data_IF_552652039393
#
_entry.id   IF_552652039393
#
_cell.length_a   1.000
_cell.length_b   1.000
_cell.length_c   1.000
_cell.angle_alpha   90.00
_cell.angle_beta   90.00
_cell.angle_gamma   90.00
#
_symmetry.space_group_name_H-M   'P 1'
#
loop_
_entity.id
_entity.type
_entity.pdbx_description
1 polymer ?
#
# COMPACT_ATOMS: atom_id res chain seq x y z
N UNK A 1 -1.70 10.12 -3.02
CA UNK A 1 -0.54 9.97 -2.15
C UNK A 1 0.52 8.99 -1.98
N UNK A 2 1.51 8.16 -1.94
CA UNK A 2 1.94 7.39 -1.74
C UNK A 2 2.62 6.91 -0.44
N UNK A 3 2.97 5.52 -0.42
CA UNK A 3 3.59 5.23 1.59
C UNK A 3 4.60 4.22 0.86
N UNK A 4 5.71 4.62 1.49
CA UNK A 4 6.51 4.04 2.07
C UNK A 4 7.05 2.59 2.04
N UNK A 5 7.12 1.52 2.35
CA UNK A 5 7.15 0.00 2.98
C UNK A 5 7.59 0.51 4.21
N UNK A 6 7.10 -0.22 5.12
CA UNK A 6 6.43 -0.02 6.84
C UNK A 6 8.23 -0.27 6.88
N UNK A 7 8.52 1.16 7.90
CA UNK A 7 10.07 1.16 8.97
C UNK A 7 9.52 0.61 10.23
N UNK A 8 10.78 -0.39 10.75
CA UNK A 8 10.33 -0.46 12.37
C UNK A 8 11.04 0.73 12.84
N UNK A 9 10.43 1.40 13.70
CA UNK A 9 10.77 2.96 14.33
C UNK A 9 12.45 2.56 15.29
N UNK A 10 12.27 1.28 16.28
CA UNK A 10 13.06 0.35 16.65
C UNK A 10 14.63 0.37 16.26
N UNK A 11 14.74 0.13 14.93
CA UNK A 11 15.70 0.06 14.04
C UNK A 11 16.66 0.94 13.88
N UNK A 12 15.93 2.22 13.67
CA UNK A 12 16.36 3.81 13.29
C UNK A 12 17.07 3.89 14.75
N UNK A 13 17.15 4.00 16.01
CA UNK A 13 18.14 4.01 16.79
C UNK A 13 19.26 4.14 16.95
N UNK A 14 19.55 2.51 16.18
CA UNK A 14 21.44 2.18 16.35
C UNK A 14 21.50 2.26 14.58
N UNK A 15 21.05 2.87 13.60
CA UNK A 15 21.44 2.98 12.55
C UNK A 15 22.46 4.20 11.96
N UNK A 16 23.52 4.43 11.35
CA UNK A 16 24.88 5.21 11.64
C UNK A 16 24.25 5.51 10.17
N UNK A 17 23.84 5.44 9.41
CA UNK A 17 22.51 6.25 8.26
C UNK A 17 21.32 5.36 7.94
N UNK A 18 20.50 6.32 7.38
CA UNK A 18 19.14 5.98 7.11
C UNK A 18 19.01 4.99 6.28
N UNK A 19 18.27 4.60 6.59
CA UNK A 19 17.85 2.65 5.42
C UNK A 19 17.29 3.08 3.88
N UNK A 20 18.08 3.12 3.01
CA UNK A 20 17.15 3.87 1.92
C UNK A 20 15.86 3.36 1.69
N UNK A 21 15.14 2.47 2.53
CA UNK A 21 13.48 2.38 2.17
C UNK A 21 12.73 3.67 2.70
N UNK A 22 13.42 4.69 3.59
CA UNK A 22 13.00 6.25 3.69
C UNK A 22 13.86 6.98 3.08
N UNK A 23 14.78 6.86 2.18
CA UNK A 23 14.62 7.97 0.55
C UNK A 23 13.45 7.90 -0.17
N UNK A 24 13.20 9.26 -0.59
CA UNK A 24 12.34 9.82 -1.26
C UNK A 24 12.94 10.44 -2.53
N UNK A 25 12.12 9.45 -3.79
CA UNK A 25 12.93 10.45 -4.83
C UNK A 25 11.29 11.76 -5.21
N UNK A 26 11.94 12.69 -5.79
CA UNK A 26 10.77 13.96 -5.97
C UNK A 26 9.88 13.72 -6.50
N UNK A 27 9.29 12.67 -7.63
CA UNK A 27 8.09 11.97 -8.50
C UNK A 27 7.44 11.47 -7.18
N UNK A 28 7.56 10.80 -6.80
CA UNK A 28 7.37 10.26 -5.13
C UNK A 28 6.23 10.95 -4.44
N UNK A 29 5.88 12.21 -5.05
CA UNK A 29 5.50 13.09 -4.28
C UNK A 29 4.63 13.24 -4.21
N UNK A 30 2.99 13.41 -3.61
CA UNK A 30 3.23 13.12 -1.64
C UNK A 30 3.06 12.16 -1.36
N UNK A 31 4.09 12.22 -0.37
CA UNK A 31 4.32 10.79 0.13
C UNK A 31 4.29 10.85 1.32
N UNK A 32 3.96 9.25 2.19
CA UNK A 32 4.09 9.52 3.34
C UNK A 32 4.83 8.09 4.22
N UNK A 33 5.83 8.44 5.22
CA UNK A 33 6.82 7.68 5.90
C UNK A 33 5.89 6.55 6.68
N UNK A 34 5.61 5.53 6.39
CA UNK A 34 4.68 4.29 7.06
C UNK A 34 6.18 3.81 8.43
N UNK A 35 5.32 4.51 9.60
CA UNK A 35 6.16 3.50 10.53
C UNK A 35 5.75 2.90 11.62
N UNK A 36 6.17 1.49 12.47
CA UNK A 36 6.01 0.74 13.01
C UNK A 36 6.39 0.05 14.56
N UNK A 37 6.23 -0.17 15.47
CA UNK A 37 6.81 -0.23 16.94
C UNK A 37 5.52 -0.75 17.59
N UNK A 38 5.62 -0.69 18.83
CA UNK A 38 4.90 -1.04 20.42
C UNK A 38 5.14 0.47 21.27
N UNK A 39 6.82 0.97 21.38
CA UNK A 39 6.85 1.88 21.85
C UNK A 39 6.73 3.43 21.92
N UNK A 40 6.01 4.21 22.21
CA UNK A 40 5.82 5.39 22.38
C UNK A 40 6.78 6.29 21.31
N UNK A 41 8.10 6.27 22.77
CA UNK A 41 9.17 6.95 22.53
C UNK A 41 10.02 6.56 21.12
N UNK A 42 9.80 5.45 20.66
CA UNK A 42 10.47 5.24 19.44
C UNK A 42 10.06 5.90 18.30
N UNK A 43 8.27 5.47 17.87
CA UNK A 43 8.08 5.71 17.15
C UNK A 43 8.26 7.39 16.95
N UNK A 44 7.64 8.55 18.19
CA UNK A 44 8.24 9.61 18.37
C UNK A 44 9.41 10.19 17.82
N UNK A 45 10.81 9.35 18.07
CA UNK A 45 12.27 9.83 17.74
C UNK A 45 12.36 9.55 16.13
N UNK A 46 11.40 8.32 15.70
CA UNK A 46 11.21 7.72 14.11
C UNK A 46 10.53 8.21 13.47
N UNK A 47 9.36 9.26 13.92
CA UNK A 47 8.76 10.35 13.19
C UNK A 47 9.79 11.90 13.19
N UNK A 48 10.28 12.08 13.75
CA UNK A 48 11.43 13.25 13.31
C UNK A 48 12.18 13.03 12.53
N UNK A 49 12.57 11.57 13.00
CA UNK A 49 13.84 11.43 11.67
C UNK A 49 13.11 11.40 9.99
N UNK A 50 12.08 11.14 9.93
CA UNK A 50 11.09 10.84 8.62
C UNK A 50 10.78 12.14 8.27
N UNK A 51 10.59 12.81 9.00
CA UNK A 51 10.07 15.14 8.82
C UNK A 51 11.76 14.78 8.37
N UNK A 52 12.76 15.02 8.73
CA UNK A 52 14.10 14.97 8.63
C UNK A 52 14.59 14.37 7.11
N UNK A 53 13.88 13.35 6.48
CA UNK A 53 13.97 13.20 5.09
C UNK A 53 13.03 13.69 4.25
N UNK A 54 12.13 14.44 4.60
CA UNK A 54 11.14 14.94 3.85
C UNK A 54 9.80 14.69 3.50
N UNK A 55 9.47 13.38 4.42
CA UNK A 55 7.83 13.18 4.88
C UNK A 55 7.32 14.04 4.67
N UNK A 56 5.99 14.23 4.31
CA UNK A 56 4.49 15.14 4.03
C UNK A 56 3.78 14.76 4.82
N UNK A 57 3.82 13.18 5.04
CA UNK A 57 2.60 12.82 6.28
C UNK A 57 3.73 11.97 7.03
N UNK A 58 3.04 10.94 8.60
CA UNK A 58 3.76 10.25 8.85
C UNK A 58 2.29 9.81 9.67
N UNK A 59 2.56 7.89 8.57
CA UNK A 59 1.55 7.03 8.87
C UNK A 59 2.08 6.38 9.69
N UNK A 60 1.13 5.69 10.65
CA UNK A 60 1.74 5.19 12.09
C UNK A 60 0.72 3.61 11.28
N UNK A 61 1.64 2.09 10.88
CA UNK A 61 1.47 1.18 11.00
C UNK A 61 0.53 0.46 11.90
N UNK A 62 -0.93 0.31 12.31
CA UNK A 62 -1.76 -0.66 13.23
C UNK A 62 -2.46 -1.67 12.70
N UNK A 63 -2.22 -2.43 11.59
CA UNK A 63 -3.22 -3.74 10.26
C UNK A 63 -2.22 -4.08 10.06
N UNK A 64 -1.07 -4.68 10.13
CA UNK A 64 -0.19 -5.59 9.76
C UNK A 64 -0.52 -6.83 10.49
N UNK A 65 -0.61 -7.88 10.09
CA UNK A 65 -1.28 -9.47 10.50
C UNK A 65 0.37 -10.07 10.91
N UNK A 66 1.25 -10.01 10.50
CA UNK A 66 2.22 -10.89 10.20
C UNK A 66 2.60 -10.78 12.01
N UNK A 67 2.95 -12.40 12.03
CA UNK A 67 3.44 -13.00 13.56
C UNK A 67 4.41 -12.03 13.90
N UNK A 68 5.64 -11.78 12.84
CA UNK A 68 6.72 -11.40 13.45
C UNK A 68 6.62 -9.82 14.58
N UNK A 69 5.67 -9.20 13.81
CA UNK A 69 5.16 -7.97 14.41
C UNK A 69 4.53 -8.20 15.69
N UNK A 70 3.35 -8.83 15.28
CA UNK A 70 2.36 -9.02 16.65
C UNK A 70 2.67 -9.28 17.94
N UNK A 71 3.87 -10.77 17.29
CA UNK A 71 4.40 -10.80 18.47
C UNK A 71 4.97 -9.88 19.84
N UNK A 72 5.33 -8.78 19.28
CA UNK A 72 6.25 -7.63 19.87
C UNK A 72 5.47 -6.83 20.17
N UNK A 73 3.90 -6.72 19.56
CA UNK A 73 2.93 -5.61 20.06
C UNK A 73 2.52 -4.70 19.52
N UNK A 74 3.34 -4.99 17.88
CA UNK A 74 3.27 -3.72 16.90
C UNK A 74 2.10 -4.31 16.10
N UNK A 75 1.79 -3.64 15.02
CA UNK A 75 1.23 -3.80 14.07
C UNK A 75 -0.67 -3.72 14.02
N UNK A 76 -1.46 -5.00 14.23
CA UNK A 76 -2.56 -5.08 14.35
C UNK A 76 -2.67 -5.77 15.97
N UNK A 77 -1.14 -6.35 16.87
CA UNK A 77 -2.13 -6.18 18.24
C UNK A 77 -2.11 -4.98 18.96
N UNK A 78 -2.18 -3.99 18.37
CA UNK A 78 -2.84 -2.67 19.13
C UNK A 78 -3.90 -2.58 18.65
N UNK A 79 -4.77 -3.40 18.38
CA UNK A 79 -6.48 -3.51 18.59
C UNK A 79 -6.55 -4.07 19.74
N UNK A 80 -6.03 -4.52 20.07
CA UNK A 80 -5.89 -5.46 21.37
C UNK A 80 -5.37 -4.41 22.64
N UNK A 81 -4.30 -3.25 22.48
CA UNK A 81 -4.15 -2.47 23.43
C UNK A 81 -4.43 -1.35 22.65
N UNK A 82 -5.74 -0.81 23.07
CA UNK A 82 -5.66 0.40 22.37
C UNK A 82 -5.00 1.93 23.12
N UNK A 83 -4.84 1.42 24.39
CA UNK A 83 -3.80 2.25 25.83
C UNK A 83 -3.06 2.46 24.87
N UNK A 84 -1.91 1.70 24.77
CA UNK A 84 -0.56 1.84 23.54
C UNK A 84 -0.85 2.38 22.58
N UNK A 85 -1.86 2.27 21.54
CA UNK A 85 -2.31 2.88 20.52
C UNK A 85 -2.47 4.48 20.71
N UNK A 86 -3.16 4.69 21.50
CA UNK A 86 -3.27 6.06 21.98
C UNK A 86 -2.18 6.70 22.69
N UNK A 87 -1.05 6.47 23.33
CA UNK A 87 0.37 6.67 23.61
C UNK A 87 1.07 7.03 22.72
N UNK A 88 1.05 6.01 21.55
CA UNK A 88 1.45 5.88 20.47
C UNK A 88 1.23 7.14 19.41
N UNK A 89 -0.17 7.86 19.47
CA UNK A 89 -0.87 8.61 18.11
C UNK A 89 0.07 9.94 18.62
N UNK A 90 -0.26 10.12 20.52
CA UNK A 90 0.43 11.15 21.16
C UNK A 90 1.73 11.36 20.46
N UNK A 91 2.76 10.79 21.14
CA UNK A 91 4.03 10.75 20.81
C UNK A 91 4.17 11.33 19.69
N UNK A 92 3.59 10.87 18.52
CA UNK A 92 4.23 10.68 17.01
C UNK A 92 3.57 12.14 16.80
N UNK A 93 2.25 12.47 17.35
CA UNK A 93 1.97 14.06 17.29
C UNK A 93 2.28 14.82 17.68
N UNK A 94 2.76 14.99 18.78
CA UNK A 94 4.00 15.51 19.72
C UNK A 94 5.19 15.83 19.27
N UNK A 95 5.70 14.81 18.70
CA UNK A 95 6.88 14.77 18.16
C UNK A 95 7.35 15.87 16.75
N UNK A 96 6.18 15.89 16.16
CA UNK A 96 6.06 16.63 14.50
C UNK A 96 5.57 17.53 14.23
N UNK A 97 5.08 18.48 13.38
CA UNK A 97 4.81 19.33 13.04
C UNK A 97 3.95 19.06 11.56
N UNK A 98 3.78 18.08 10.89
CA UNK A 98 3.12 17.28 9.64
C UNK A 98 2.38 16.31 10.30
N UNK A 99 1.41 16.36 9.20
CA UNK A 99 -0.06 15.40 9.27
C UNK A 99 0.20 13.95 9.86
N UNK A 100 -0.15 13.54 10.78
CA UNK A 100 -0.28 12.40 11.85
C UNK A 100 -1.40 11.09 11.01
N UNK A 101 -1.01 10.35 10.25
CA UNK A 101 -2.32 9.00 9.76
C UNK A 101 -2.36 7.58 10.48
N UNK A 102 -3.42 6.91 10.39
CA UNK A 102 -3.62 5.81 11.32
C UNK A 102 -3.75 4.75 10.35
N UNK A 103 -3.03 3.85 9.95
CA UNK A 103 -3.67 2.67 8.80
C UNK A 103 -3.85 1.51 9.87
N UNK A 104 -5.15 0.66 9.72
CA UNK A 104 -5.73 -0.17 10.55
C UNK A 104 -6.38 -1.40 10.20
N UNK A 105 -6.90 -2.26 10.66
CA UNK A 105 -8.02 -3.50 10.44
C UNK A 105 -9.32 -3.41 11.79
N UNK A 106 -9.91 -3.68 11.45
CA UNK A 106 -11.49 -3.96 11.80
C UNK A 106 -11.56 -4.49 13.14
N UNK A 107 -10.63 -5.29 13.15
CA UNK A 107 -10.47 -6.09 14.77
C UNK A 107 -9.55 -7.28 14.66
N UNK A 108 -9.18 -7.98 15.28
CA UNK A 108 -8.28 -9.06 15.98
C UNK A 108 -8.66 -10.07 14.76
N UNK A 109 -10.06 -10.57 15.50
CA UNK A 109 -11.11 -11.58 14.71
C UNK A 109 -12.54 -11.38 14.46
N UNK A 110 -13.22 -12.11 14.32
CA UNK A 110 -14.79 -11.76 14.31
C UNK A 110 -15.44 -11.35 15.82
N UNK A 111 -14.70 -12.43 16.45
CA UNK A 111 -15.56 -12.46 18.50
C UNK A 111 -14.64 -10.66 18.27
N UNK A 112 -13.82 -10.02 18.38
CA UNK A 112 -12.85 -9.03 18.85
C UNK A 112 -12.78 -7.67 17.47
N UNK A 113 -13.94 -7.37 17.27
CA UNK A 113 -14.06 -6.50 16.09
C UNK A 113 -14.38 -4.87 16.70
N UNK A 114 -13.60 -4.15 17.17
CA UNK A 114 -13.27 -3.08 18.06
C UNK A 114 -13.29 -1.67 17.08
N UNK A 115 -13.48 -1.81 16.26
CA UNK A 115 -13.15 -0.31 15.22
C UNK A 115 -13.48 1.02 15.78
N UNK A 116 -14.98 1.06 16.15
CA UNK A 116 -15.40 2.31 15.76
C UNK A 116 -14.94 2.85 17.27
N UNK A 117 -15.12 1.89 18.29
CA UNK A 117 -14.14 2.27 19.74
C UNK A 117 -12.50 3.08 19.59
N UNK A 118 -11.86 2.06 18.77
CA UNK A 118 -10.09 2.19 18.32
C UNK A 118 -10.15 3.62 17.24
N UNK A 119 -11.34 3.73 16.61
CA UNK A 119 -11.24 4.87 15.65
C UNK A 119 -10.99 5.97 15.78
N UNK A 120 -12.27 5.94 17.17
CA UNK A 120 -12.56 7.58 17.55
C UNK A 120 -11.69 7.62 18.95
N UNK A 121 -10.80 6.58 19.62
CA UNK A 121 -9.77 7.05 20.29
C UNK A 121 -8.54 7.57 19.83
N UNK A 122 -8.17 7.28 18.42
CA UNK A 122 -7.28 7.39 17.15
C UNK A 122 -7.60 8.86 16.92
N UNK A 123 -8.26 9.27 16.48
CA UNK A 123 -8.99 10.91 16.41
C UNK A 123 -8.66 11.79 17.43
N UNK A 124 -9.27 11.38 18.76
CA UNK A 124 -9.12 11.78 20.02
C UNK A 124 -7.61 12.17 20.22
N UNK A 125 -6.63 11.44 20.14
CA UNK A 125 -4.92 11.18 20.34
C UNK A 125 -4.33 12.34 19.31
N UNK A 126 -5.16 12.79 18.32
CA UNK A 126 -4.87 14.05 17.31
C UNK A 126 -4.37 13.06 15.94
N UNK A 127 -5.12 11.79 15.93
CA UNK A 127 -4.62 11.36 14.36
C UNK A 127 -5.49 12.45 13.36
N UNK A 128 -5.08 12.78 12.20
CA UNK A 128 -5.70 13.33 11.19
C UNK A 128 -6.12 12.62 10.26
N UNK A 129 -6.07 11.41 9.37
CA UNK A 129 -6.65 10.58 9.07
C UNK A 129 -6.60 9.29 9.30
N UNK A 130 -7.66 8.57 9.07
CA UNK A 130 -7.66 7.00 9.45
C UNK A 130 -7.56 5.88 7.99
N UNK A 131 -7.26 5.45 7.74
CA UNK A 131 -7.02 4.40 6.63
C UNK A 131 -7.90 2.85 7.08
N UNK A 132 -8.26 2.55 6.93
CA UNK A 132 -9.48 0.90 7.30
C UNK A 132 -8.96 -0.48 6.35
N UNK A 133 -8.32 -1.09 7.25
CA UNK A 133 -8.55 -2.30 5.90
C UNK A 133 -9.65 -3.58 6.40
N UNK A 134 -10.87 -3.17 5.62
CA UNK A 134 -12.11 -3.64 5.96
C UNK A 134 -12.16 -5.22 6.31
N UNK A 135 -11.27 -5.82 6.93
CA UNK A 135 -10.65 -7.15 7.50
C UNK A 135 -10.34 -7.27 8.64
N UNK A 136 -10.50 -8.73 9.77
CA UNK A 136 -9.84 -8.70 10.70
C UNK A 136 -8.99 -9.25 10.57
N UNK A 137 -7.43 -9.01 11.64
CA UNK A 137 -6.00 -9.52 11.22
C UNK A 137 -5.97 -11.30 11.19
N UNK A 138 -7.62 -11.64 12.04
CA UNK A 138 -7.56 -13.16 11.45
C UNK A 138 -7.84 -13.90 9.88
N UNK A 139 -8.64 -12.97 9.44
CA UNK A 139 -8.99 -12.96 8.01
C UNK A 139 -7.63 -12.95 6.96
N UNK A 140 -6.86 -12.13 7.64
CA UNK A 140 -5.45 -12.05 6.62
C UNK A 140 -5.89 -11.08 5.17
N UNK A 141 -5.65 -11.63 4.29
CA UNK A 141 -6.64 -11.35 3.35
C UNK A 141 -7.92 -12.68 2.32
N UNK A 142 -7.96 -13.50 2.82
CA UNK A 142 -9.40 -14.30 3.28
C UNK A 142 -10.76 -13.91 2.75
N UNK A 143 -11.47 -14.43 2.12
CA UNK A 143 -13.16 -14.10 2.06
C UNK A 143 -13.17 -12.47 1.87
N UNK A 144 -14.07 -11.68 1.79
CA UNK A 144 -14.15 -10.61 1.16
C UNK A 144 -14.37 -9.48 2.53
N UNK A 145 -13.82 -8.63 2.16
CA UNK A 145 -13.34 -7.29 2.65
C UNK A 145 -15.27 -6.67 3.09
N UNK A 146 -15.27 -6.70 4.59
CA UNK A 146 -16.48 -6.16 4.98
C UNK A 146 -16.87 -4.37 4.77
N UNK A 147 -16.98 -3.70 3.56
CA UNK A 147 -16.90 -2.35 3.59
C UNK A 147 -18.04 -1.56 4.64
N UNK A 148 -18.99 -2.27 5.08
CA UNK A 148 -20.09 -1.86 6.20
C UNK A 148 -19.50 -1.61 7.40
N UNK A 149 -18.02 -1.91 7.83
CA UNK A 149 -17.47 -1.63 8.88
C UNK A 149 -16.73 0.03 8.42
N UNK A 150 -16.42 -0.06 7.57
CA UNK A 150 -16.17 1.42 6.87
C UNK A 150 -17.19 2.77 6.87
N UNK A 151 -18.48 2.59 6.40
CA UNK A 151 -19.02 3.30 6.56
C UNK A 151 -19.79 3.76 8.29
N UNK A 152 -19.22 2.42 8.96
CA UNK A 152 -19.81 2.76 10.47
C UNK A 152 -18.54 3.43 11.43
N UNK A 153 -17.73 3.19 10.74
CA UNK A 153 -16.12 3.89 11.15
C UNK A 153 -16.55 5.36 10.58
N UNK A 154 -17.07 5.76 9.51
CA UNK A 154 -17.03 7.18 8.79
C UNK A 154 -18.53 8.19 9.33
N UNK A 155 -19.32 7.38 9.85
CA UNK A 155 -20.54 7.94 10.64
C UNK A 155 -19.91 8.79 12.10
N UNK A 156 -18.63 7.92 12.55
CA UNK A 156 -18.50 8.55 14.10
C UNK A 156 -17.32 9.47 13.88
N UNK A 157 -16.47 9.36 13.06
CA UNK A 157 -15.21 10.18 12.60
C UNK A 157 -15.71 11.56 11.96
N UNK A 158 -15.05 12.32 12.33
CA UNK A 158 -14.82 14.12 11.82
C UNK A 158 -13.91 13.98 11.42
N UNK A 159 -12.67 13.19 11.30
CA UNK A 159 -11.52 13.32 10.22
C UNK A 159 -12.26 12.34 9.20
N UNK A 160 -10.84 12.88 7.91
CA UNK A 160 -10.75 12.25 6.47
C UNK A 160 -11.00 9.79 6.86
N UNK A 161 -11.49 9.64 5.72
CA UNK A 161 -11.60 8.12 6.31
C UNK A 161 -11.10 7.69 5.31
N UNK A 162 -10.42 6.77 4.81
CA UNK A 162 -9.94 6.11 3.46
C UNK A 162 -10.29 4.64 3.46
N UNK A 163 -10.56 3.88 2.55
CA UNK A 163 -11.08 2.73 2.18
C UNK A 163 -10.47 1.76 2.28
N UNK A 164 -10.06 0.33 2.57
CA UNK A 164 -9.41 -0.11 1.86
C UNK A 164 -9.69 -1.81 2.08
N UNK A 165 -9.41 -2.42 0.69
CA UNK A 165 -9.41 -3.55 0.88
C UNK A 165 -10.47 -3.74 -0.13
N UNK A 166 -9.95 -5.10 -1.10
CA UNK A 166 -10.88 -5.55 -2.71
C UNK A 166 -11.31 -4.19 -3.68
N UNK A 167 -10.34 -3.31 -3.59
CA UNK A 167 -9.96 -2.61 -4.74
C UNK A 167 -9.13 -2.76 -5.69
N UNK A 168 -9.50 -3.35 -6.78
CA UNK A 168 -8.70 -4.16 -7.87
C UNK A 168 -9.37 -3.34 -9.67
N UNK A 169 -10.24 -2.29 -9.33
CA UNK A 169 -10.83 -1.96 -10.61
C UNK A 169 -11.13 -0.34 -10.53
N UNK A 170 -11.64 0.62 -11.31
CA UNK A 170 -11.84 1.53 -11.13
C UNK A 170 -13.28 1.43 -10.64
N UNK A 171 -14.27 0.25 -10.94
CA UNK A 171 -15.70 0.04 -10.81
C UNK A 171 -15.88 -0.12 -9.01
N UNK A 172 -14.77 -1.33 -8.68
CA UNK A 172 -14.51 -1.68 -7.19
C UNK A 172 -14.50 0.06 -6.28
N UNK A 173 -13.88 0.69 -7.22
CA UNK A 173 -13.28 2.07 -6.31
C UNK A 173 -14.77 2.64 -6.22
N UNK A 174 -15.60 3.39 -7.09
CA UNK A 174 -16.52 4.09 -7.46
C UNK A 174 -17.69 3.33 -6.27
N UNK A 175 -17.97 1.76 -6.41
CA UNK A 175 -18.92 0.96 -5.11
C UNK A 175 -18.48 1.44 -4.25
N UNK A 176 -17.01 0.72 -3.41
CA UNK A 176 -17.03 1.09 -2.29
C UNK A 176 -16.66 2.60 -1.51
N UNK A 177 -16.24 3.78 -2.38
CA UNK A 177 -17.01 5.08 -1.95
C UNK A 177 -18.30 5.30 -1.82
N UNK A 178 -19.38 4.86 -2.71
CA UNK A 178 -20.94 5.23 -2.85
C UNK A 178 -21.47 4.19 -1.48
N UNK A 179 -20.92 2.67 -1.24
CA UNK A 179 -21.09 2.42 -0.13
C UNK A 179 -21.11 2.75 1.27
N UNK A 180 -19.66 3.43 1.09
CA UNK A 180 -19.14 3.49 2.63
C UNK A 180 -19.11 5.18 3.12
N UNK A 181 -18.95 6.07 2.01
CA UNK A 181 -19.20 7.17 2.34
C UNK A 181 -17.48 7.72 2.66
N UNK A 182 -16.81 6.90 2.20
CA UNK A 182 -15.32 7.13 2.80
C UNK A 182 -14.90 8.10 1.81
N UNK A 183 -13.64 9.00 1.85
CA UNK A 183 -13.63 10.14 1.53
C UNK A 183 -12.61 10.49 0.37
N UNK A 184 -11.58 8.99 0.64
CA UNK A 184 -10.58 7.96 -0.80
C UNK A 184 -10.43 6.42 -0.82
N UNK A 185 -10.21 6.13 -1.21
CA UNK A 185 -9.82 4.47 -1.44
C UNK A 185 -8.18 4.44 -1.59
N UNK A 186 -7.47 3.48 -0.77
CA UNK A 186 -6.28 3.16 -1.33
C UNK A 186 -6.28 1.83 -1.52
N UNK A 187 -5.76 1.64 -2.82
CA UNK A 187 -5.17 0.53 -3.28
C UNK A 187 -4.12 -0.35 -3.12
N UNK A 188 -4.18 -1.69 -2.63
CA UNK A 188 -2.90 -2.61 -2.24
C UNK A 188 -2.62 -3.55 -3.50
N UNK A 189 -3.57 -4.62 -3.41
CA UNK A 189 -3.10 -5.88 -4.27
C UNK A 189 -3.52 -5.10 -5.79
N UNK A 190 -4.49 -4.60 -5.56
CA UNK A 190 -4.97 -4.47 -6.96
C UNK A 190 -3.87 -3.42 -8.18
N UNK A 191 -3.08 -3.00 -7.64
CA UNK A 191 -1.81 -2.24 -8.64
C UNK A 191 -0.70 -3.36 -9.07
N UNK A 192 -0.70 -4.29 -8.29
CA UNK A 192 0.30 -5.58 -8.74
C UNK A 192 0.15 -5.78 -10.23
N UNK A 193 1.03 -5.66 -10.60
CA UNK A 193 1.46 -5.76 -12.06
C UNK A 193 0.43 -4.65 -13.17
N UNK A 194 0.01 -3.63 -12.29
CA UNK A 194 -1.10 -2.72 -12.75
C UNK A 194 -1.43 -1.48 -12.09
N UNK A 195 0.28 -0.62 -11.76
CA UNK A 195 -0.03 0.10 -11.23
C UNK A 195 -0.46 1.25 -11.92
N UNK A 196 -1.49 1.27 -12.84
CA UNK A 196 -2.07 2.90 -13.82
C UNK A 196 -3.54 2.66 -13.17
N UNK A 197 -4.01 1.61 -12.22
CA UNK A 197 -5.40 2.17 -11.41
C UNK A 197 -5.39 2.68 -10.59
N UNK A 198 -4.31 3.10 -9.87
CA UNK A 198 -4.46 4.46 -9.28
C UNK A 198 -4.59 5.67 -10.26
N UNK A 199 -3.96 6.23 -11.26
CA UNK A 199 -4.35 7.07 -12.48
C UNK A 199 -5.88 7.22 -12.58
N UNK A 200 -6.13 5.91 -12.98
CA UNK A 200 -7.37 5.43 -13.69
C UNK A 200 -8.51 5.93 -12.87
N UNK A 201 -8.73 5.30 -11.67
CA UNK A 201 -9.40 5.80 -10.24
C UNK A 201 -9.74 7.46 -10.10
N UNK A 202 -8.58 8.06 -10.09
CA UNK A 202 -8.00 9.28 -10.35
C UNK A 202 -8.59 10.29 -11.20
N UNK A 203 -8.07 9.37 -12.16
CA UNK A 203 -8.63 10.55 -13.43
C UNK A 203 -10.84 10.18 -13.18
N UNK A 204 -11.02 9.22 -13.25
CA UNK A 204 -12.69 9.08 -13.09
C UNK A 204 -13.41 9.80 -11.84
N UNK A 205 -12.51 9.98 -10.78
CA UNK A 205 -13.28 10.32 -9.51
C UNK A 205 -13.16 12.15 -10.13
N UNK A 206 -12.26 12.67 -11.06
CA UNK A 206 -12.15 14.04 -11.54
C UNK A 206 -13.16 14.54 -12.22
N UNK A 207 -13.19 13.61 -13.40
CA UNK A 207 -14.15 13.67 -14.36
C UNK A 207 -15.55 13.03 -14.97
N UNK A 208 -15.54 11.92 -14.21
CA UNK A 208 -16.69 10.99 -14.44
C UNK A 208 -16.77 10.02 -15.79
N UNK A 209 -15.32 10.42 -16.11
CA UNK A 209 -15.02 9.39 -17.72
C UNK A 209 -13.59 8.10 -17.37
N UNK A 210 -14.19 6.99 -17.51
CA UNK A 210 -12.91 5.84 -17.86
C UNK A 210 -11.97 6.30 -18.93
N UNK A 211 -10.59 6.15 -18.57
CA UNK A 211 -9.81 5.94 -18.77
C UNK A 211 -9.33 4.93 -19.93
N UNK A 212 -9.36 4.80 -21.60
CA UNK A 212 -8.66 3.51 -21.84
C UNK A 212 -7.72 2.70 -21.33
N UNK A 213 -8.33 1.29 -21.03
CA UNK A 213 -6.73 0.41 -20.33
C UNK A 213 -5.40 0.59 -20.94
N UNK A 214 -5.20 0.47 -20.44
CA UNK A 214 -3.20 0.48 -20.92
C UNK A 214 -3.20 -0.74 -22.02
N UNK A 215 -2.35 -0.53 -23.03
CA UNK A 215 -2.25 -1.44 -24.13
C UNK A 215 -1.39 -2.88 -23.24
N UNK A 216 -1.04 -3.57 -23.81
CA UNK A 216 -0.11 -4.78 -23.18
C UNK A 216 1.62 -4.97 -23.59
N UNK A 217 1.82 -3.63 -24.24
CA UNK A 217 3.37 -2.86 -24.85
C UNK A 217 3.24 -2.29 -23.82
N UNK A 218 2.02 -0.82 -23.24
CA UNK A 218 2.73 -0.44 -22.64
C UNK A 218 2.73 -0.87 -20.84
N UNK A 219 2.03 -2.17 -20.92
CA UNK A 219 2.46 -2.67 -19.22
C UNK A 219 3.50 -3.12 -19.30
N UNK A 220 4.24 -3.95 -20.54
CA UNK A 220 5.03 -4.13 -20.62
C UNK A 220 6.50 -3.91 -20.45
N UNK A 221 6.19 -2.10 -21.00
CA UNK A 221 7.16 -1.19 -20.47
C UNK A 221 7.31 -0.49 -19.69
N UNK A 222 6.10 -0.74 -18.57
CA UNK A 222 6.10 -0.20 -17.03
C UNK A 222 6.75 -1.08 -16.44
N UNK A 223 6.51 -2.78 -17.18
CA UNK A 223 7.18 -3.87 -15.87
C UNK A 223 8.95 -3.66 -16.45
N UNK A 224 9.60 -2.93 -17.69
CA UNK A 224 10.79 -3.12 -17.78
C UNK A 224 11.21 -2.06 -16.83
N UNK A 225 10.55 -0.94 -16.90
CA UNK A 225 11.29 0.10 -16.01
C UNK A 225 11.10 -0.01 -14.79
N UNK A 226 10.00 -0.71 -13.82
CA UNK A 226 10.20 -1.67 -12.48
C UNK A 226 11.04 -2.58 -12.45
N UNK A 227 11.66 -3.24 -13.14
CA UNK A 227 12.78 -3.81 -12.89
C UNK A 227 13.78 -3.19 -12.94
N UNK A 228 14.33 -2.33 -13.78
CA UNK A 228 15.55 -1.37 -13.54
C UNK A 228 15.34 -0.55 -12.40
N UNK A 229 14.57 -0.44 -12.38
CA UNK A 229 14.39 0.70 -11.11
C UNK A 229 14.35 -0.38 -9.91
N UNK A 230 13.91 -1.56 -9.62
CA UNK A 230 14.02 -2.33 -8.27
C UNK A 230 16.02 -2.66 -8.53
N UNK A 231 16.52 -3.03 -9.53
CA UNK A 231 17.70 -3.08 -9.61
C UNK A 231 18.84 -1.95 -9.24
N UNK A 232 18.35 -0.58 -9.25
CA UNK A 232 19.05 0.37 -9.11
C UNK A 232 18.95 0.80 -7.48
N UNK A 233 17.59 0.48 -7.20
CA UNK A 233 17.93 0.82 -5.60
C UNK A 233 18.09 -0.43 -4.83
N UNK A 234 18.01 -1.38 -5.12
CA UNK A 234 18.37 -2.81 -4.24
C UNK A 234 19.26 -3.60 -4.49
N UNK A 235 20.05 -3.07 -5.93
CA UNK A 235 21.08 -4.29 -6.59
C UNK A 235 20.65 -5.64 -6.79
N UNK A 236 21.50 -6.72 -6.32
CA UNK A 236 21.11 -8.41 -6.71
C UNK A 236 19.94 -8.77 -5.77
N UNK A 237 19.46 -8.37 -5.07
CA UNK A 237 18.03 -8.43 -3.93
C UNK A 237 17.04 -7.84 -4.73
N UNK A 238 16.99 -6.59 -5.38
CA UNK A 238 16.22 -6.64 -6.78
C UNK A 238 15.63 -7.27 -7.47
N UNK A 239 16.65 -8.10 -8.25
CA UNK A 239 16.63 -8.89 -8.93
C UNK A 239 15.73 -10.10 -8.40
N UNK A 240 16.02 -10.62 -7.00
CA UNK A 240 15.07 -11.89 -6.71
C UNK A 240 13.85 -11.78 -6.63
N UNK A 241 13.54 -10.30 -5.94
CA UNK A 241 12.60 -9.44 -6.16
C UNK A 241 11.27 -9.12 -7.19
N UNK A 242 12.01 -8.88 -8.40
CA UNK A 242 11.76 -8.77 -9.56
C UNK A 242 11.38 -9.96 -10.58
N UNK A 243 11.69 -11.15 -9.93
CA UNK A 243 11.19 -12.47 -10.60
C UNK A 243 9.59 -12.60 -10.42
N UNK A 244 9.35 -11.97 -8.94
CA UNK A 244 7.99 -11.95 -8.90
C UNK A 244 6.83 -10.73 -9.05
N UNK A 245 7.43 -9.72 -9.25
CA UNK A 245 6.70 -8.77 -9.77
C UNK A 245 6.51 -8.50 -11.39
N UNK A 246 7.47 -8.93 -11.84
CA UNK A 246 7.27 -8.78 -13.13
C UNK A 246 6.03 -10.19 -13.77
N UNK A 247 6.16 -11.40 -13.04
CA UNK A 247 5.42 -12.48 -13.72
C UNK A 247 3.63 -11.73 -13.65
N UNK A 248 3.41 -10.73 -12.80
CA UNK A 248 2.14 -10.26 -12.68
C UNK A 248 1.83 -8.72 -13.79
N UNK A 249 2.78 -8.51 -14.60
CA UNK A 249 2.61 -8.10 -15.85
C UNK A 249 2.34 -8.83 -16.92
N UNK A 250 2.80 -9.69 -16.73
CA UNK A 250 3.22 -10.81 -18.15
C UNK A 250 1.22 -11.30 -17.85
N UNK A 251 -0.06 -10.74 -18.68
CA UNK A 251 -1.39 -11.37 -18.49
C UNK A 251 -2.11 -10.79 -19.53
N UNK A 252 -2.93 -11.52 -20.12
CA UNK A 252 -3.79 -11.11 -20.75
C UNK A 252 -3.67 -11.30 -22.72
N UNK A 253 -2.38 -11.56 -22.71
CA UNK A 253 -2.08 -11.86 -24.27
C UNK A 253 -1.43 -12.90 -24.41
N UNK A 254 -0.84 -13.15 -26.11
CA UNK A 254 -0.76 -14.06 -26.33
C UNK A 254 0.98 -14.35 -25.85
N UNK A 255 1.62 -15.40 -25.52
CA UNK A 255 2.85 -15.54 -24.84
C UNK A 255 2.91 -15.32 -23.58
N UNK A 256 2.02 -14.71 -22.94
CA UNK A 256 2.20 -14.41 -21.54
C UNK A 256 2.81 -15.83 -20.11
N UNK A 257 1.82 -16.94 -20.76
CA UNK A 257 2.15 -17.92 -19.76
C UNK A 257 3.84 -17.97 -19.81
N UNK A 258 4.09 -18.24 -20.88
CA UNK A 258 5.81 -18.54 -21.38
C UNK A 258 6.60 -17.66 -20.84
N UNK A 259 6.06 -16.57 -20.88
CA UNK A 259 7.27 -15.29 -20.80
C UNK A 259 7.00 -15.45 -18.94
N UNK A 260 6.16 -15.51 -18.22
CA UNK A 260 5.63 -15.85 -17.08
C UNK A 260 6.65 -16.71 -15.50
N UNK A 261 7.12 -17.59 -17.04
CA UNK A 261 8.21 -18.98 -16.43
C UNK A 261 9.29 -18.76 -16.55
N UNK A 262 9.77 -17.72 -17.90
CA UNK A 262 11.13 -17.02 -18.20
C UNK A 262 11.08 -16.27 -17.06
N UNK A 263 10.74 -15.04 -16.86
CA UNK A 263 10.68 -14.47 -15.71
C UNK A 263 10.78 -14.34 -14.26
N UNK A 264 10.56 -15.94 -13.97
CA UNK A 264 10.73 -16.36 -12.73
C UNK A 264 12.62 -16.64 -12.32
N UNK A 265 12.94 -17.08 -13.66
CA UNK A 265 14.03 -17.37 -13.81
C UNK A 265 15.58 -16.57 -14.13
N UNK A 266 15.28 -15.32 -14.36
CA UNK A 266 16.32 -14.57 -14.39
C UNK A 266 17.49 -13.91 -14.18
N UNK A 267 18.20 -13.74 -14.20
CA UNK A 267 19.72 -13.82 -13.17
C UNK A 267 20.17 -12.41 -12.86
N UNK A 268 20.07 -11.82 -14.26
CA UNK A 268 19.93 -10.26 -14.25
C UNK A 268 19.10 -9.14 -15.01
N UNK A 269 19.41 -7.67 -14.83
CA UNK A 269 18.45 -6.54 -15.83
C UNK A 269 17.96 -7.06 -17.00
N UNK A 270 19.80 -7.46 -17.54
CA UNK A 270 19.30 -7.74 -19.17
C UNK A 270 19.12 -8.91 -19.74
N UNK A 271 18.72 -9.61 -18.83
CA UNK A 271 18.02 -10.94 -19.62
C UNK A 271 16.80 -10.52 -19.02
N UNK A 272 15.94 -10.04 -18.13
CA UNK A 272 14.91 -9.59 -17.93
C UNK A 272 14.10 -8.24 -18.81
N UNK A 273 14.86 -7.73 -19.31
CA UNK A 273 15.11 -6.37 -20.42
C UNK A 273 14.90 -7.19 -21.85
N UNK A 274 15.86 -8.40 -22.04
CA UNK A 274 15.53 -9.18 -23.32
C UNK A 274 14.52 -9.75 -23.07
N UNK A 275 14.15 -10.24 -22.76
CA UNK A 275 12.92 -11.12 -22.61
C UNK A 275 11.79 -9.85 -22.74
N UNK A 276 11.30 -9.21 -22.42
CA UNK A 276 10.61 -7.89 -22.06
C UNK A 276 10.54 -7.30 -23.48
N UNK A 277 11.21 -7.28 -24.42
CA UNK A 277 11.57 -6.02 -25.17
C UNK A 277 11.06 -7.54 -26.18
N UNK A 278 11.58 -9.06 -26.57
CA UNK A 278 11.24 -9.62 -27.06
C UNK A 278 9.54 -9.92 -27.33
N UNK A 279 9.12 -10.10 -26.08
CA UNK A 279 7.45 -10.23 -26.27
C UNK A 279 7.04 -8.79 -26.61
N UNK A 280 7.15 -7.38 -26.28
CA UNK A 280 6.78 -6.70 -26.99
C UNK A 280 7.34 -6.54 -28.64
N UNK A 281 7.83 -6.95 -29.01
CA UNK A 281 8.07 -7.36 -30.75
C UNK A 281 7.05 -8.08 -31.16
N UNK A 282 6.77 -8.96 -30.12
CA UNK A 282 5.87 -10.01 -30.75
C UNK A 282 3.96 -9.20 -30.49
N UNK A 283 3.73 -8.70 -29.82
CA UNK A 283 2.76 -8.23 -29.64
C UNK A 283 1.98 -7.40 -30.64
N UNK A 284 0.85 -7.12 -31.28
CA UNK A 284 0.11 -6.26 -32.52
C UNK A 284 0.43 -5.15 -31.82
N UNK A 285 0.61 -4.10 -32.88
CA UNK A 285 0.83 -2.49 -32.57
C UNK A 285 -0.59 -2.18 -31.85
N UNK A 286 -1.85 -2.57 -32.08
CA UNK A 286 -2.84 -2.27 -32.13
C UNK A 286 -3.54 -3.21 -30.51
N UNK A 287 -2.68 -3.85 -30.02
CA UNK A 287 -3.07 -4.56 -28.70
C UNK A 287 -3.93 -4.31 -27.39
N UNK A 288 -5.37 -4.06 -27.73
CA UNK A 288 -5.93 -3.05 -26.99
C UNK A 288 -6.55 -4.01 -25.50
N UNK A 289 -5.33 -3.93 -24.18
CA UNK A 289 -5.88 -5.23 -23.45
C UNK A 289 -7.25 -5.12 -22.72
N UNK A 290 -7.64 -6.58 -22.81
CA UNK A 290 -8.95 -7.07 -22.44
C UNK A 290 -9.01 -6.67 -20.59
N UNK A 291 -10.30 -5.95 -20.80
CA UNK A 291 -10.63 -5.46 -19.55
C UNK A 291 -11.17 -6.81 -17.84
N UNK A 292 -10.58 -7.56 -18.53
CA UNK A 292 -11.17 -8.57 -17.82
C UNK A 292 -9.52 -9.35 -16.93
N UNK A 293 -8.81 -8.54 -16.36
CA UNK A 293 -7.67 -9.01 -16.49
C UNK A 293 -7.43 -8.82 -14.52
N UNK A 294 -8.76 -8.73 -13.89
CA UNK A 294 -8.78 -8.19 -12.51
C UNK A 294 -9.44 -9.86 -11.36
N UNK A 295 -9.86 -10.55 -12.21
CA UNK A 295 -10.37 -11.77 -11.34
C UNK A 295 -9.52 -13.32 -11.80
N UNK A 296 -9.05 -13.00 -10.41
CA UNK A 296 -8.34 -14.73 -10.05
C UNK A 296 -7.16 -14.85 -9.24
#
# INVERSE_FOLDING_TARGET
MMYTEMVQASSLRHLKEIPRIMEIDANERPISIQLFDCRPDFLGEAAQIAVGQGAQTIDINMGCPVNKITKHGGGSSLLRDPDTAVAIVKAVVNAVSIPVTVKTRIGWNDDEINILDFAQRMQDAGAQMMTIHARTRAQGYGGTANWDWIRRVKEVLSIPVIANGDIFTVESAIACLEQTGADGVMCSRGTLGYPFLVGEIDHFLKTGKLLPPPSSIARLECAKEHLQNLYLYKGERGILQARKHMTWYAKGFSGASELRTQLQEIKNVAEGVELLDRQIELLPTQDLAARDLHHK
#
